data_IF_517424662322
#
_entry.id   IF_517424662322
#
_cell.length_a   1.000
_cell.length_b   1.000
_cell.length_c   1.000
_cell.angle_alpha   90.00
_cell.angle_beta   90.00
_cell.angle_gamma   90.00
#
_symmetry.space_group_name_H-M   'P 1'
#
loop_
_entity.id
_entity.type
_entity.pdbx_description
1 polymer ?
#
# COMPACT_ATOMS: atom_id res chain seq x y z
N UNK A 1 2.64 17.69 -0.67
CA UNK A 1 2.14 16.79 -0.04
C UNK A 1 0.45 16.69 -0.86
N UNK A 2 0.23 15.73 -1.13
CA UNK A 2 -1.11 14.90 -2.61
C UNK A 2 -2.68 14.65 -1.35
N UNK A 3 -2.33 15.35 -0.07
CA UNK A 3 -3.84 14.81 0.24
C UNK A 3 -4.32 13.54 0.38
N UNK A 4 -3.38 12.74 0.55
CA UNK A 4 -3.41 11.21 0.77
C UNK A 4 -3.12 10.69 1.80
N UNK A 5 -4.32 9.55 2.53
CA UNK A 5 -3.74 8.67 3.85
C UNK A 5 -2.59 7.63 3.34
N UNK A 6 -1.26 7.84 4.14
CA UNK A 6 -0.67 6.48 3.95
C UNK A 6 -1.08 5.64 5.43
N UNK A 7 -1.01 4.42 4.31
CA UNK A 7 -1.20 3.33 4.62
C UNK A 7 -0.32 2.57 5.27
N UNK A 8 0.66 2.34 6.49
CA UNK A 8 1.65 1.66 6.12
C UNK A 8 1.87 0.11 6.86
N UNK A 9 1.92 -1.05 5.47
CA UNK A 9 1.88 -2.16 6.07
C UNK A 9 2.93 -3.48 6.67
N UNK A 10 3.28 -3.13 7.87
CA UNK A 10 4.42 -3.94 7.93
C UNK A 10 4.48 -5.56 7.05
N UNK A 11 5.20 -5.73 6.47
CA UNK A 11 5.71 -6.97 5.24
C UNK A 11 6.39 -8.24 6.85
N UNK A 12 6.41 -7.74 8.18
CA UNK A 12 6.91 -8.94 9.26
C UNK A 12 5.66 -9.68 9.98
N UNK A 13 4.62 -8.67 9.96
CA UNK A 13 3.30 -8.79 10.62
C UNK A 13 3.22 -10.27 10.35
N UNK A 14 2.82 -10.99 11.64
CA UNK A 14 2.96 -12.59 11.82
C UNK A 14 3.92 -12.98 11.19
N UNK A 15 5.11 -14.12 12.01
CA UNK A 15 5.80 -14.60 12.30
C UNK A 15 5.11 -15.88 13.29
N UNK A 16 6.19 -17.26 12.86
CA UNK A 16 7.16 -17.50 12.58
C UNK A 16 7.46 -18.28 11.37
N UNK A 17 6.81 -17.58 10.15
CA UNK A 17 7.34 -18.01 9.17
C UNK A 17 6.46 -17.65 7.98
N UNK A 18 6.56 -16.73 7.92
CA UNK A 18 6.15 -15.90 6.41
C UNK A 18 4.37 -15.29 6.42
N UNK A 19 4.75 -13.96 5.49
CA UNK A 19 3.38 -13.66 5.23
C UNK A 19 2.57 -14.38 4.90
N UNK A 20 1.37 -14.12 5.27
CA UNK A 20 0.13 -15.04 4.59
C UNK A 20 -0.60 -13.77 4.08
N UNK A 21 -0.75 -13.74 2.75
CA UNK A 21 -1.58 -12.74 1.78
C UNK A 21 -2.97 -12.58 2.20
N UNK A 22 -3.91 -13.51 3.07
CA UNK A 22 -5.23 -13.03 3.27
C UNK A 22 -5.27 -11.92 4.48
N UNK A 23 -4.38 -12.05 4.98
CA UNK A 23 -3.82 -10.44 6.15
C UNK A 23 -3.77 -9.32 5.30
N UNK A 24 -3.07 -9.12 4.40
CA UNK A 24 -3.14 -8.28 3.48
C UNK A 24 -4.20 -7.97 2.80
N UNK A 25 -4.98 -8.60 2.12
CA UNK A 25 -6.11 -8.83 1.61
C UNK A 25 -6.93 -7.56 2.42
N UNK A 26 -7.37 -8.26 3.64
CA UNK A 26 -7.55 -7.76 4.74
C UNK A 26 -7.35 -6.20 4.88
N UNK A 27 -6.27 -5.89 4.97
CA UNK A 27 -5.85 -5.03 5.35
C UNK A 27 -6.27 -3.62 4.19
N UNK A 28 -5.59 -4.10 2.99
CA UNK A 28 -5.82 -3.31 1.81
C UNK A 28 -7.39 -2.89 1.38
N UNK A 29 -8.24 -4.24 1.81
CA UNK A 29 -9.87 -3.62 1.61
C UNK A 29 -10.43 -3.47 2.58
N UNK A 30 -10.39 -3.06 3.79
CA UNK A 30 -10.25 -2.38 4.67
C UNK A 30 -10.07 -1.03 5.00
N UNK A 31 -8.72 -0.92 4.25
CA UNK A 31 -8.36 0.27 4.00
C UNK A 31 -8.85 1.31 2.79
N UNK A 32 -9.85 0.53 1.92
CA UNK A 32 -10.11 1.11 0.79
C UNK A 32 -8.68 1.47 -0.07
N UNK A 33 -8.07 1.11 -0.19
CA UNK A 33 -6.50 1.58 -0.37
C UNK A 33 -7.15 1.27 -2.23
N UNK A 34 -6.25 2.83 -2.59
CA UNK A 34 -6.53 3.31 -3.75
C UNK A 34 -5.24 3.10 -4.79
N UNK A 35 -3.70 3.09 -4.23
CA UNK A 35 -2.67 3.02 -4.91
C UNK A 35 -1.66 1.62 -3.58
N UNK A 36 -1.41 1.03 -4.35
CA UNK A 36 -0.05 0.13 -3.23
C UNK A 36 1.00 -0.01 -4.21
N UNK A 37 2.03 0.59 -3.56
CA UNK A 37 3.48 0.56 -3.54
C UNK A 37 4.25 -0.41 -2.88
N UNK A 38 4.58 -1.08 -3.42
CA UNK A 38 5.91 -2.63 -3.34
C UNK A 38 6.71 -2.67 -3.86
N UNK A 39 7.63 -3.41 -2.63
CA UNK A 39 9.07 -3.66 -3.64
C UNK A 39 9.07 -5.08 -4.45
N UNK A 40 9.69 -5.15 -5.53
CA UNK A 40 9.32 -6.33 -6.17
C UNK A 40 9.79 -7.54 -5.77
N UNK A 41 10.60 -7.51 -4.32
CA UNK A 41 10.57 -8.80 -3.96
C UNK A 41 8.78 -9.37 -3.06
N UNK A 42 8.36 -8.53 -2.91
CA UNK A 42 7.11 -8.64 -2.46
C UNK A 42 5.90 -8.68 -3.21
N UNK A 43 6.49 -8.46 -4.56
CA UNK A 43 5.41 -8.48 -5.45
C UNK A 43 4.49 -9.64 -6.13
N UNK A 44 4.73 -10.78 -5.89
CA UNK A 44 4.25 -12.02 -6.08
C UNK A 44 2.95 -11.78 -4.35
N UNK A 45 3.23 -11.66 -3.11
CA UNK A 45 2.59 -11.60 -1.77
C UNK A 45 1.39 -10.31 -2.15
N UNK A 46 2.06 -9.59 -2.94
CA UNK A 46 0.75 -8.25 -3.11
C UNK A 46 -0.21 -9.00 -4.52
N UNK A 47 0.30 -9.65 -5.49
CA UNK A 47 -0.57 -10.00 -6.37
C UNK A 47 -1.77 -10.83 -5.86
N UNK A 48 -0.75 -12.13 -4.45
CA UNK A 48 -2.09 -13.38 -3.87
C UNK A 48 -2.84 -12.42 -3.36
N UNK A 49 -2.47 -11.16 -2.48
CA UNK A 49 -3.15 -10.62 -1.39
C UNK A 49 -4.88 -10.21 -2.04
N UNK A 50 -4.14 -8.98 -3.77
CA UNK A 50 -5.23 -9.11 -4.59
C UNK A 50 -6.16 -9.60 -5.08
N UNK A 51 -5.65 -10.91 -5.44
CA UNK A 51 -7.22 -11.92 -5.72
C UNK A 51 -7.63 -12.14 -4.68
N UNK A 52 -7.15 -12.80 -3.28
CA UNK A 52 -7.68 -12.92 -2.39
C UNK A 52 -8.95 -11.70 -2.21
N UNK A 53 -8.88 -10.25 -2.14
CA UNK A 53 -9.36 -9.07 -2.04
C UNK A 53 -10.24 -9.30 -3.03
N UNK A 54 -10.33 -9.66 -4.18
CA UNK A 54 -11.48 -9.38 -5.38
C UNK A 54 -12.53 -10.40 -4.98
N UNK A 55 -11.69 -11.71 -5.18
CA UNK A 55 -12.58 -13.16 -4.72
C UNK A 55 -13.78 -12.79 -3.32
N UNK A 56 -12.86 -11.69 -2.14
CA UNK A 56 -13.64 -11.52 -1.13
C UNK A 56 -14.79 -10.40 -1.04
N UNK A 57 -14.42 -9.18 -2.23
CA UNK A 57 -15.21 -8.00 -2.69
C UNK A 57 -16.97 -8.25 -3.06
N UNK A 58 -17.02 -9.54 -3.80
CA UNK A 58 -18.66 -9.80 -4.31
C UNK A 58 -18.81 -8.76 -5.07
N UNK A 59 -17.82 -8.66 -5.81
CA UNK A 59 -18.73 -7.42 -7.05
C UNK A 59 -18.20 -5.77 -6.75
N UNK A 60 -17.72 -5.55 -5.43
CA UNK A 60 -17.31 -4.28 -5.41
C UNK A 60 -15.64 -3.81 -5.28
N UNK A 61 -15.08 -4.53 -5.91
CA UNK A 61 -13.79 -4.65 -6.27
C UNK A 61 -13.30 -3.61 -7.05
N UNK A 62 -12.47 -2.73 -6.49
CA UNK A 62 -11.53 -1.79 -7.82
C UNK A 62 -10.49 -1.82 -7.63
N UNK A 63 -9.96 -2.59 -8.62
CA UNK A 63 -8.44 -2.75 -8.70
C UNK A 63 -7.26 -1.20 -8.18
N UNK A 64 -6.40 -1.11 -7.20
CA UNK A 64 -5.66 -0.23 -6.66
C UNK A 64 -4.77 0.00 -7.96
N UNK A 65 -3.92 1.32 -8.05
CA UNK A 65 -3.10 1.33 -8.89
C UNK A 65 -1.31 0.67 -7.80
N UNK A 66 -0.73 -0.39 -9.01
CA UNK A 66 0.06 -0.87 -8.23
C UNK A 66 1.41 -0.20 -9.01
N UNK A 67 2.07 0.05 -8.08
CA UNK A 67 3.38 0.79 -7.95
C UNK A 67 4.63 -0.79 -7.49
N UNK A 68 5.70 -0.82 -8.31
CA UNK A 68 6.55 -1.68 -8.11
C UNK A 68 7.84 -0.18 -7.97
N UNK A 69 8.74 -0.85 -7.25
CA UNK A 69 9.75 -0.05 -6.37
C UNK A 69 10.77 -1.37 -6.94
N UNK A 70 11.77 -1.12 -8.03
CA UNK A 70 12.68 -1.28 -8.41
C UNK A 70 14.01 -1.32 -7.37
N UNK A 71 14.99 -2.46 -7.77
CA UNK A 71 16.49 -1.84 -6.90
C UNK A 71 17.29 -2.54 -7.93
N UNK A 72 18.69 -2.03 -8.33
CA UNK A 72 19.40 -2.32 -9.29
C UNK A 72 19.98 -3.40 -8.92
N UNK A 73 20.15 -3.74 -7.50
CA UNK A 73 20.92 -4.96 -6.90
C UNK A 73 19.89 -6.39 -6.73
N UNK A 74 19.30 -6.53 -6.86
CA UNK A 74 18.45 -7.69 -7.17
C UNK A 74 17.86 -7.99 -8.36
N UNK A 75 17.16 -9.28 -8.46
CA UNK A 75 17.00 -9.89 -9.79
C UNK A 75 16.04 -9.20 -10.96
N UNK A 76 16.56 -9.03 -12.00
CA UNK A 76 15.66 -8.19 -12.56
C UNK A 76 14.30 -9.00 -13.41
N UNK A 77 14.54 -9.95 -13.10
CA UNK A 77 13.36 -10.91 -13.73
C UNK A 77 12.18 -10.49 -12.31
N UNK A 78 12.30 -9.86 -11.45
CA UNK A 78 11.12 -10.19 -10.52
C UNK A 78 10.43 -8.66 -10.92
N UNK A 79 11.43 -7.62 -11.21
CA UNK A 79 11.18 -6.42 -11.82
C UNK A 79 10.25 -6.42 -13.19
N UNK A 80 10.81 -6.93 -14.22
CA UNK A 80 9.78 -7.58 -15.23
C UNK A 80 8.84 -8.45 -15.01
N UNK A 81 8.64 -9.15 -14.56
CA UNK A 81 7.27 -10.04 -14.01
C UNK A 81 6.30 -9.24 -13.57
N UNK A 82 6.69 -8.45 -12.75
CA UNK A 82 5.66 -6.88 -12.05
C UNK A 82 5.29 -6.42 -13.17
N UNK A 83 5.92 -5.67 -14.03
CA UNK A 83 5.90 -4.52 -15.45
C UNK A 83 4.95 -5.89 -16.13
N UNK A 84 5.04 -6.83 -16.41
CA UNK A 84 4.20 -7.68 -17.39
C UNK A 84 2.85 -8.30 -16.79
N UNK A 85 2.60 -7.74 -15.49
CA UNK A 85 1.15 -7.82 -14.72
C UNK A 85 0.16 -6.31 -14.43
N UNK A 86 1.06 -5.28 -15.35
CA UNK A 86 0.73 -4.11 -14.74
C UNK A 86 0.85 -3.61 -14.13
N UNK A 87 2.07 -3.62 -13.16
CA UNK A 87 2.24 -2.43 -12.60
C UNK A 87 3.06 -1.50 -13.31
N UNK A 88 3.24 -0.07 -12.11
CA UNK A 88 3.78 0.88 -12.95
C UNK A 88 5.65 0.69 -12.36
N UNK A 89 6.29 1.09 -12.70
CA UNK A 89 7.60 1.18 -12.04
C UNK A 89 7.77 2.73 -11.57
N UNK A 90 8.26 2.63 -10.12
CA UNK A 90 7.77 4.22 -9.54
C UNK A 90 8.55 5.04 -9.56
N UNK A 91 9.98 4.65 -10.48
CA UNK A 91 10.94 5.69 -11.21
C UNK A 91 10.23 6.47 -12.60
N UNK A 92 9.46 5.81 -13.42
CA UNK A 92 8.83 5.62 -14.08
C UNK A 92 7.87 7.15 -14.30
N UNK A 93 7.08 6.86 -12.82
CA UNK A 93 5.79 7.28 -12.42
C UNK A 93 6.33 8.61 -11.46
N UNK A 94 7.74 8.53 -10.73
CA UNK A 94 8.40 10.25 -10.66
C UNK A 94 7.94 10.87 -11.75
N UNK A 95 8.98 10.74 -12.56
CA UNK A 95 9.05 11.25 -14.04
C UNK A 95 7.10 11.63 -14.47
N UNK A 96 6.17 11.01 -14.44
CA UNK A 96 5.25 11.71 -14.62
C UNK A 96 4.71 12.36 -13.65
N UNK A 97 5.37 13.37 -12.77
CA UNK A 97 4.78 13.98 -11.34
C UNK A 97 5.10 15.63 -11.99
N UNK A 98 4.56 16.13 -11.29
CA UNK A 98 4.96 17.81 -11.82
C UNK A 98 6.05 18.62 -10.41
N UNK A 99 7.39 18.94 -11.17
CA UNK A 99 7.92 19.50 -10.20
C UNK A 99 7.40 20.47 -9.39
N UNK A 100 6.87 21.83 -9.66
CA UNK A 100 5.77 22.64 -9.40
C UNK A 100 4.86 22.80 -8.82
N UNK A 101 4.51 21.53 -8.19
CA UNK A 101 3.26 21.44 -8.02
C UNK A 101 3.17 21.89 -6.87
N UNK A 102 2.62 22.94 -6.60
CA UNK A 102 2.30 23.74 -5.37
C UNK A 102 1.32 23.15 -3.97
N UNK A 103 2.14 22.41 -3.47
CA UNK A 103 1.52 21.52 -2.63
C UNK A 103 0.80 22.27 -1.13
N UNK A 104 -1.06 21.62 -0.86
CA UNK A 104 -1.43 21.92 -0.17
C UNK A 104 -1.40 21.25 1.32
N UNK A 105 -1.33 21.66 2.04
CA UNK A 105 -1.44 21.77 3.66
C UNK A 105 -2.73 20.98 3.99
N UNK A 106 -3.04 20.15 5.01
CA UNK A 106 -4.23 19.49 4.95
C UNK A 106 -4.80 21.14 5.66
N UNK A 107 -6.25 21.47 5.15
CA UNK A 107 -6.71 22.23 5.59
C UNK A 107 -7.18 21.81 7.30
N UNK A 108 -7.47 20.91 8.29
CA UNK A 108 -7.89 20.69 9.00
C UNK A 108 -6.81 19.82 9.69
N UNK A 109 -6.50 19.79 11.00
CA UNK A 109 -5.63 19.02 12.07
C UNK A 109 -6.55 18.04 12.16
N UNK A 110 -7.52 17.93 11.99
CA UNK A 110 -8.59 16.72 11.90
C UNK A 110 -8.06 15.83 10.88
N UNK A 111 -7.88 16.56 9.52
CA UNK A 111 -7.18 15.45 8.36
C UNK A 111 -6.74 13.91 8.92
N UNK A 112 -6.80 13.00 8.11
CA UNK A 112 -5.74 12.00 8.39
C UNK A 112 -4.50 11.82 7.77
N UNK A 113 -3.63 11.88 8.40
CA UNK A 113 -2.58 11.50 7.10
C UNK A 113 -1.98 10.28 7.26
N UNK A 114 -2.00 9.61 8.56
CA UNK A 114 -1.72 8.25 8.49
C UNK A 114 -2.56 7.13 8.83
N UNK A 115 -2.78 5.82 8.30
CA UNK A 115 -3.28 4.76 8.90
C UNK A 115 -2.16 3.56 9.86
N UNK A 116 -2.14 3.26 10.58
CA UNK A 116 -1.75 2.05 10.99
C UNK A 116 -2.50 1.07 11.32
N UNK A 117 -1.61 -0.20 11.64
CA UNK A 117 -2.43 -1.12 11.80
C UNK A 117 -1.97 -1.96 13.08
N UNK A 118 -2.40 -2.23 14.24
CA UNK A 118 -1.79 -2.67 15.15
C UNK A 118 -2.45 -4.28 15.60
N UNK A 119 -1.87 -5.06 16.25
CA UNK A 119 -2.39 -6.48 16.63
C UNK A 119 -3.11 -6.46 18.00
N UNK A 120 -4.29 -5.62 18.21
CA UNK A 120 -4.87 -5.84 19.27
C UNK A 120 -5.05 -7.17 20.22
N UNK A 121 -5.03 -7.65 21.21
CA UNK A 121 -5.47 -8.72 22.44
C UNK A 121 -6.19 -9.65 21.51
N UNK A 122 -7.42 -9.11 20.48
CA UNK A 122 -8.42 -10.02 19.87
C UNK A 122 -7.96 -9.98 18.64
N UNK A 123 -7.98 -11.67 17.80
CA UNK A 123 -7.30 -11.88 16.64
C UNK A 123 -7.83 -11.02 15.55
N UNK A 124 -7.85 -9.98 15.32
CA UNK A 124 -8.05 -9.36 14.24
C UNK A 124 -7.34 -7.55 14.38
N UNK A 125 -6.99 -7.38 13.31
CA UNK A 125 -6.09 -6.07 13.31
C UNK A 125 -7.15 -4.73 13.48
N UNK A 126 -6.58 -3.62 14.43
CA UNK A 126 -7.13 -2.76 14.86
C UNK A 126 -6.56 -1.92 13.84
N UNK A 127 -7.40 -0.64 12.92
CA UNK A 127 -7.17 0.40 12.39
C UNK A 127 -6.57 1.37 13.70
N UNK A 128 -5.84 1.93 13.38
CA UNK A 128 -5.60 3.98 14.06
C UNK A 128 -5.44 5.13 13.23
N UNK A 129 -6.03 5.77 13.30
CA UNK A 129 -6.04 7.08 12.25
C UNK A 129 -4.65 7.80 13.21
N UNK A 130 -3.79 8.52 12.58
CA UNK A 130 -3.06 9.51 12.61
C UNK A 130 -3.23 10.78 12.51
N UNK A 131 -3.57 12.12 12.92
CA UNK A 131 -4.05 13.46 12.82
C UNK A 131 -3.15 14.00 12.83
N UNK A 132 -3.25 15.74 12.41
CA UNK A 132 -2.31 16.36 11.74
C UNK A 132 -1.73 17.26 13.16
N UNK A 133 -2.33 16.85 14.13
CA UNK A 133 -2.26 17.60 16.05
C UNK A 133 -0.85 17.63 15.93
N UNK A 134 -0.25 18.81 15.95
CA UNK A 134 1.17 19.21 16.47
C UNK A 134 2.51 19.91 15.18
N UNK A 135 1.99 19.77 14.23
CA UNK A 135 2.85 20.70 12.96
C UNK A 135 2.45 21.70 12.47
N UNK A 136 1.75 22.44 13.29
CA UNK A 136 1.66 23.72 12.97
C UNK A 136 2.42 24.87 13.54
#
# INVERSE_FOLDING_TARGET
MAGAVLNTVNVRLNAPTILNAPTIAFLLGHSSSVVVMVDQEYFPLAEEALKIWEEQSKGHYKPPLLIVIGDENCDPGALKSALGRGAVEYEKFLESGDPEYAWKPPEDEWQSISLGYTSGTTASPKGWFCITVGLI
#
